data_IF_183821617185
#
_entry.id   IF_183821617185
#
_cell.length_a   1.000
_cell.length_b   1.000
_cell.length_c   1.000
_cell.angle_alpha   90.00
_cell.angle_beta   90.00
_cell.angle_gamma   90.00
#
_symmetry.space_group_name_H-M   'P 1'
#
loop_
_entity.id
_entity.type
_entity.pdbx_description
1 polymer ?
#
# COMPACT_ATOMS: atom_id res chain seq x y z
N UNK A 1 -5.11 -78.90 -58.21
CA UNK A 1 -5.56 -78.11 -57.54
C UNK A 1 -5.01 -76.39 -57.67
N UNK A 2 -5.89 -75.96 -58.46
CA UNK A 2 -5.46 -74.38 -58.15
C UNK A 2 -5.69 -73.73 -57.08
N UNK A 3 -5.02 -72.42 -56.76
CA UNK A 3 -4.22 -71.75 -57.75
C UNK A 3 -2.92 -71.41 -57.17
N UNK A 4 -1.86 -70.55 -57.08
CA UNK A 4 -1.67 -69.14 -58.28
C UNK A 4 -2.12 -67.88 -57.00
N UNK A 5 -1.51 -66.67 -57.02
CA UNK A 5 -0.12 -66.35 -58.23
C UNK A 5 0.45 -65.54 -57.87
N UNK A 6 1.58 -64.83 -58.43
CA UNK A 6 2.34 -63.25 -58.72
C UNK A 6 2.90 -62.54 -57.45
N UNK A 7 4.21 -62.15 -57.91
CA UNK A 7 4.89 -61.93 -58.62
C UNK A 7 5.30 -60.54 -57.88
N UNK A 8 6.05 -59.83 -57.96
CA UNK A 8 6.71 -58.36 -57.95
C UNK A 8 8.24 -58.17 -57.41
N UNK A 9 9.29 -57.94 -58.84
CA UNK A 9 10.80 -56.91 -59.02
C UNK A 9 10.35 -55.83 -58.02
N UNK A 10 10.63 -55.44 -57.20
CA UNK A 10 11.58 -53.75 -57.29
C UNK A 10 12.71 -53.38 -56.87
N UNK A 11 13.92 -52.80 -57.81
CA UNK A 11 14.75 -52.22 -57.57
C UNK A 11 14.72 -51.33 -56.25
N UNK A 12 16.06 -51.54 -55.03
CA UNK A 12 16.08 -50.27 -54.54
C UNK A 12 17.03 -49.17 -54.65
N UNK A 13 16.67 -47.74 -55.15
CA UNK A 13 16.88 -46.80 -55.61
C UNK A 13 18.03 -46.56 -54.26
N UNK A 14 18.68 -46.25 -54.11
CA UNK A 14 19.48 -45.19 -53.38
C UNK A 14 19.08 -43.96 -53.37
N UNK A 15 18.22 -43.13 -52.75
CA UNK A 15 18.12 -41.98 -52.25
C UNK A 15 19.05 -41.16 -51.24
N UNK A 16 19.84 -40.31 -51.81
CA UNK A 16 20.73 -39.34 -50.76
C UNK A 16 19.94 -38.54 -49.62
N UNK A 17 20.09 -38.51 -48.64
CA UNK A 17 19.06 -37.76 -47.88
C UNK A 17 20.05 -36.70 -47.43
N UNK A 18 19.61 -35.55 -47.83
CA UNK A 18 20.18 -34.21 -47.34
C UNK A 18 19.63 -33.93 -46.06
N UNK A 19 20.01 -33.63 -45.07
CA UNK A 19 19.56 -33.19 -44.07
C UNK A 19 19.93 -31.54 -43.76
N UNK A 20 18.60 -30.90 -44.26
CA UNK A 20 18.52 -29.46 -44.70
C UNK A 20 18.53 -29.30 -42.42
N UNK A 21 19.58 -28.72 -42.07
CA UNK A 21 19.91 -28.48 -40.53
C UNK A 21 19.00 -26.96 -40.77
N UNK A 22 17.23 -26.85 -40.63
CA UNK A 22 16.67 -25.84 -39.84
C UNK A 22 17.34 -25.26 -38.42
N UNK A 23 17.35 -23.70 -38.07
CA UNK A 23 17.70 -23.40 -37.39
C UNK A 23 17.02 -23.42 -36.48
N UNK A 24 16.74 -24.14 -35.12
CA UNK A 24 15.84 -24.29 -33.86
C UNK A 24 16.83 -22.67 -33.83
N UNK A 25 15.08 -21.46 -33.86
CA UNK A 25 14.86 -20.72 -33.25
C UNK A 25 14.82 -20.81 -31.80
N UNK A 26 15.46 -21.36 -30.42
CA UNK A 26 15.21 -20.98 -29.52
C UNK A 26 13.84 -19.76 -28.79
N UNK A 27 13.02 -19.94 -29.47
CA UNK A 27 11.93 -18.46 -28.80
C UNK A 27 12.60 -18.89 -27.36
N UNK A 28 13.06 -17.62 -26.51
CA UNK A 28 13.36 -17.52 -25.42
C UNK A 28 11.99 -17.07 -24.57
N UNK A 29 11.30 -17.99 -23.50
CA UNK A 29 10.34 -17.57 -22.55
C UNK A 29 10.65 -16.53 -21.91
N UNK A 30 10.13 -15.57 -22.73
CA UNK A 30 10.16 -14.04 -21.95
C UNK A 30 9.48 -14.42 -20.72
N UNK A 31 10.15 -14.55 -19.62
CA UNK A 31 9.48 -14.81 -18.29
C UNK A 31 8.82 -13.20 -18.14
N UNK A 32 7.57 -13.41 -18.07
CA UNK A 32 6.64 -12.59 -17.32
C UNK A 32 6.97 -12.00 -15.88
N UNK A 33 8.14 -11.92 -15.31
CA UNK A 33 8.47 -11.53 -14.28
C UNK A 33 9.17 -9.91 -14.23
N UNK A 34 8.58 -9.41 -13.16
CA UNK A 34 8.75 -7.97 -12.76
C UNK A 34 7.98 -6.85 -13.46
N UNK A 35 6.83 -6.60 -12.08
CA UNK A 35 6.38 -5.65 -12.38
C UNK A 35 8.19 -4.32 -12.15
N UNK A 36 8.66 -4.58 -11.81
CA UNK A 36 9.62 -3.71 -11.39
C UNK A 36 11.28 -4.26 -11.97
N UNK A 37 11.21 -3.72 -13.34
CA UNK A 37 12.02 -4.43 -14.45
C UNK A 37 13.25 -5.10 -14.07
N UNK A 38 14.10 -6.24 -14.72
CA UNK A 38 15.13 -6.88 -14.31
C UNK A 38 16.61 -6.29 -14.17
N UNK A 39 17.32 -5.84 -13.06
CA UNK A 39 18.55 -5.79 -12.48
C UNK A 39 19.45 -4.66 -13.56
N UNK A 40 18.70 -4.23 -13.93
CA UNK A 40 19.69 -2.76 -15.19
C UNK A 40 19.69 -1.80 -13.89
N UNK A 41 20.88 -1.22 -14.22
CA UNK A 41 21.94 0.13 -13.60
C UNK A 41 20.92 1.29 -14.16
N UNK A 42 20.17 1.86 -13.10
CA UNK A 42 19.08 3.06 -13.06
C UNK A 42 19.24 3.61 -13.79
N UNK A 43 18.09 4.27 -14.78
CA UNK A 43 18.61 5.09 -15.80
C UNK A 43 18.75 6.64 -15.34
N UNK A 44 18.10 6.79 -13.59
CA UNK A 44 18.36 8.31 -13.14
C UNK A 44 17.77 7.91 -12.17
N UNK A 45 17.89 8.98 -10.81
CA UNK A 45 17.16 9.18 -9.81
C UNK A 45 15.54 9.57 -9.56
N UNK A 46 14.88 8.77 -8.42
CA UNK A 46 13.41 9.92 -8.39
C UNK A 46 13.96 10.76 -7.46
N UNK A 47 12.94 11.58 -7.58
CA UNK A 47 12.67 12.54 -6.42
C UNK A 47 12.41 12.34 -4.75
N UNK A 48 12.17 11.02 -4.65
CA UNK A 48 11.94 10.60 -3.28
C UNK A 48 13.55 10.31 -3.03
N UNK A 49 14.77 9.49 -4.07
CA UNK A 49 15.28 8.86 -3.58
C UNK A 49 16.43 10.32 -2.84
N UNK A 50 16.96 9.40 -1.83
CA UNK A 50 18.14 10.70 -0.86
C UNK A 50 17.39 11.90 -0.39
N UNK A 51 16.17 11.90 -0.26
CA UNK A 51 15.31 12.90 0.35
C UNK A 51 14.95 12.48 1.81
N UNK A 52 15.50 11.56 2.48
CA UNK A 52 15.31 11.37 4.27
C UNK A 52 16.62 12.03 4.40
N UNK A 53 16.61 12.41 5.66
CA UNK A 53 17.73 12.83 6.12
C UNK A 53 17.25 12.57 7.65
N UNK A 54 18.82 12.15 8.30
CA UNK A 54 18.85 11.86 9.66
C UNK A 54 18.56 13.56 10.98
N UNK A 55 17.65 12.86 11.92
CA UNK A 55 17.16 13.53 13.12
C UNK A 55 18.12 13.73 14.28
N UNK A 56 18.51 14.23 15.01
CA UNK A 56 18.51 14.02 16.13
C UNK A 56 18.55 12.86 17.24
N UNK A 57 17.41 12.24 16.86
CA UNK A 57 16.97 10.97 17.49
C UNK A 57 17.15 9.57 16.62
N UNK A 58 17.71 10.07 15.66
CA UNK A 58 18.12 8.94 14.37
C UNK A 58 19.76 8.48 14.46
N UNK A 59 20.06 7.56 14.25
CA UNK A 59 21.20 7.03 14.66
C UNK A 59 22.55 6.42 13.20
N UNK A 60 21.15 6.25 12.26
CA UNK A 60 21.56 5.98 10.90
C UNK A 60 22.13 7.03 10.65
N UNK A 61 22.77 7.25 8.98
CA UNK A 61 22.95 8.20 8.13
C UNK A 61 22.21 8.04 6.97
N UNK A 62 21.87 8.87 6.11
CA UNK A 62 21.09 9.06 4.42
C UNK A 62 22.08 8.26 3.88
N UNK A 63 23.56 8.12 3.62
CA UNK A 63 24.26 7.37 2.96
C UNK A 63 23.99 5.46 3.60
N UNK A 64 23.72 5.10 4.92
CA UNK A 64 22.86 3.83 5.01
C UNK A 64 21.33 3.56 4.43
N UNK A 65 21.07 4.30 4.58
CA UNK A 65 19.47 4.45 4.19
C UNK A 65 18.99 4.64 2.53
N UNK A 66 19.59 5.36 1.56
CA UNK A 66 19.94 5.12 0.56
C UNK A 66 20.03 3.83 -0.06
N UNK A 67 20.76 2.77 0.70
CA UNK A 67 20.96 1.52 0.58
C UNK A 67 19.74 0.72 0.11
N UNK A 68 18.96 0.40 0.81
CA UNK A 68 17.49 0.44 0.80
C UNK A 68 16.60 1.06 -1.00
N UNK A 69 17.05 0.50 -1.35
CA UNK A 69 16.91 1.38 -3.08
C UNK A 69 16.32 0.25 -4.09
N UNK A 70 15.21 0.36 -4.86
CA UNK A 70 14.70 -0.38 -6.32
C UNK A 70 14.47 0.49 -7.76
N UNK A 71 14.76 0.03 -8.32
CA UNK A 71 14.66 0.48 -10.16
C UNK A 71 12.72 0.32 -9.98
N UNK A 72 12.28 1.50 -10.63
CA UNK A 72 11.02 1.39 -10.44
C UNK A 72 10.56 1.00 -12.05
N UNK A 73 9.54 0.92 -12.26
CA UNK A 73 9.19 0.31 -13.86
C UNK A 73 8.96 1.99 -14.43
N UNK A 74 9.67 2.88 -14.60
CA UNK A 74 10.13 3.95 -15.34
C UNK A 74 11.58 3.51 -15.44
N UNK A 75 11.94 2.82 -14.49
CA UNK A 75 13.76 3.13 -14.67
C UNK A 75 14.51 3.49 -13.41
N UNK A 76 13.93 4.48 -12.93
CA UNK A 76 14.51 5.63 -11.85
C UNK A 76 14.24 4.41 -10.89
N UNK A 77 15.27 5.22 -10.07
CA UNK A 77 15.86 4.66 -8.89
C UNK A 77 14.74 5.25 -7.31
N UNK A 78 14.61 4.02 -6.86
CA UNK A 78 13.54 4.89 -5.80
C UNK A 78 13.97 4.12 -4.39
N UNK A 79 13.72 4.93 -3.23
CA UNK A 79 13.68 4.08 -1.89
C UNK A 79 12.65 2.95 -1.70
N UNK A 80 12.85 2.20 -0.97
CA UNK A 80 11.71 1.46 -0.63
C UNK A 80 12.13 0.61 0.59
N UNK A 81 11.37 -0.56 0.97
CA UNK A 81 11.34 -0.99 2.36
C UNK A 81 12.54 -1.22 3.20
N UNK A 82 12.35 -0.55 4.71
CA UNK A 82 13.73 -1.31 5.49
C UNK A 82 13.66 -1.40 6.79
N UNK A 83 14.36 -2.51 7.39
CA UNK A 83 13.90 -2.44 8.41
C UNK A 83 13.96 -1.33 9.46
N UNK A 84 13.47 -1.07 10.93
CA UNK A 84 13.28 0.18 11.61
C UNK A 84 14.73 0.19 12.32
N UNK A 85 15.37 -0.76 12.13
CA UNK A 85 17.02 -0.59 12.38
C UNK A 85 17.87 -2.05 11.60
N UNK A 86 18.93 -0.90 11.30
CA UNK A 86 20.03 -1.54 10.00
C UNK A 86 20.38 -2.45 10.47
N UNK A 87 20.64 -4.16 9.96
CA UNK A 87 20.91 -5.27 10.63
C UNK A 87 22.67 -5.51 10.19
N UNK A 88 23.10 -4.36 9.58
CA UNK A 88 24.55 -4.31 9.34
C UNK A 88 25.48 -3.73 10.74
N UNK A 89 24.83 -2.43 10.58
CA UNK A 89 25.34 -1.02 11.87
C UNK A 89 24.10 -1.40 13.09
N UNK A 90 23.50 -1.88 13.26
CA UNK A 90 22.48 -1.62 14.12
C UNK A 90 22.10 -0.43 14.62
N UNK A 91 22.29 0.62 13.74
CA UNK A 91 21.62 2.09 13.68
C UNK A 91 20.08 1.89 13.31
N UNK A 92 19.22 3.19 14.07
CA UNK A 92 18.17 3.11 13.82
C UNK A 92 17.38 4.58 12.83
N UNK A 93 16.93 4.10 11.76
CA UNK A 93 16.17 5.10 10.94
C UNK A 93 15.32 6.14 11.85
N UNK A 94 14.71 5.63 12.97
CA UNK A 94 13.71 6.55 13.73
C UNK A 94 12.02 6.52 13.38
N UNK A 95 12.10 5.05 12.22
CA UNK A 95 10.59 5.01 11.60
C UNK A 95 10.54 3.22 11.25
N UNK A 96 9.58 2.97 10.66
CA UNK A 96 9.09 1.49 10.27
C UNK A 96 8.47 1.56 8.99
N UNK A 97 8.41 1.00 8.20
CA UNK A 97 7.64 0.51 7.05
C UNK A 97 6.43 -0.73 7.25
N UNK A 98 6.40 -1.52 7.98
CA UNK A 98 5.74 -2.26 8.59
C UNK A 98 6.10 -3.75 7.83
N UNK A 99 5.75 -4.65 7.41
CA UNK A 99 5.95 -6.12 7.11
C UNK A 99 6.89 -5.95 5.95
N UNK A 100 8.13 -6.77 6.36
CA UNK A 100 9.07 -6.82 5.32
C UNK A 100 8.54 -7.96 3.96
N UNK A 101 8.53 -7.17 2.82
CA UNK A 101 7.66 -7.46 1.61
C UNK A 101 8.73 -9.20 1.14
N UNK A 102 9.51 -9.23 1.49
CA UNK A 102 10.18 -10.92 1.24
C UNK A 102 9.50 -11.68 1.57
N UNK A 103 8.76 -11.53 2.92
CA UNK A 103 8.04 -12.94 3.06
C UNK A 103 6.74 -13.18 2.57
N UNK A 104 6.35 -12.21 1.66
CA UNK A 104 5.06 -12.29 0.76
C UNK A 104 5.02 -13.22 -0.43
N UNK A 105 3.89 -14.25 -0.46
CA UNK A 105 3.95 -15.28 -1.46
C UNK A 105 3.70 -14.66 -3.03
N UNK A 106 3.79 -13.03 -2.83
CA UNK A 106 3.84 -12.03 -4.08
C UNK A 106 5.19 -11.61 -4.27
N UNK A 107 6.55 -11.87 -3.73
CA UNK A 107 7.41 -11.64 -3.71
C UNK A 107 8.66 -11.85 -5.18
N UNK A 108 7.91 -12.84 -5.38
CA UNK A 108 8.87 -13.40 -6.00
C UNK A 108 8.24 -12.90 -7.36
N UNK A 109 7.18 -12.14 -7.91
CA UNK A 109 6.62 -11.50 -9.17
C UNK A 109 6.78 -10.09 -8.86
N UNK A 110 6.62 -9.46 -7.76
CA UNK A 110 6.72 -8.03 -7.64
C UNK A 110 8.30 -7.31 -7.18
N UNK A 111 9.45 -7.80 -7.10
CA UNK A 111 10.37 -7.63 -6.00
C UNK A 111 10.03 -6.80 -4.81
N UNK A 112 10.93 -5.32 -4.20
CA UNK A 112 10.80 -4.63 -3.54
C UNK A 112 9.83 -3.70 -4.21
N UNK A 113 8.63 -2.48 -3.46
CA UNK A 113 7.78 -1.73 -3.76
C UNK A 113 8.77 -0.69 -3.86
N UNK A 114 9.09 0.27 -4.98
CA UNK A 114 9.37 1.47 -4.84
C UNK A 114 8.19 2.21 -4.23
N UNK A 115 9.19 3.39 -3.35
CA UNK A 115 8.60 4.32 -2.70
C UNK A 115 8.22 5.85 -3.34
N UNK A 116 7.24 6.18 -4.32
CA UNK A 116 7.04 7.42 -4.34
C UNK A 116 6.71 7.02 -6.08
N UNK A 117 6.84 6.25 -6.76
CA UNK A 117 6.43 5.76 -8.08
C UNK A 117 5.33 6.54 -8.51
N UNK A 118 3.74 5.94 -8.13
CA UNK A 118 2.94 6.71 -8.77
C UNK A 118 2.79 8.24 -8.23
N UNK A 119 3.71 8.90 -6.90
CA UNK A 119 3.76 10.39 -6.90
C UNK A 119 4.55 11.20 -7.92
N UNK A 120 6.12 10.67 -8.56
CA UNK A 120 6.69 10.61 -9.60
C UNK A 120 6.27 11.17 -11.00
N UNK A 121 4.67 10.45 -10.86
CA UNK A 121 4.34 9.81 -12.66
C UNK A 121 3.32 11.32 -12.57
N UNK A 122 3.41 11.79 -11.08
CA UNK A 122 2.18 13.07 -10.95
C UNK A 122 2.80 14.08 -10.57
N UNK A 123 3.93 14.52 -10.57
CA UNK A 123 5.05 15.90 -9.95
C UNK A 123 4.46 15.99 -8.52
N UNK A 124 4.04 14.91 -8.00
CA UNK A 124 3.72 14.77 -6.30
C UNK A 124 4.99 14.55 -5.60
N UNK A 125 5.76 14.76 -4.20
CA UNK A 125 6.05 14.77 -3.23
C UNK A 125 5.61 13.71 -1.99
N UNK A 126 6.32 12.94 -1.52
CA UNK A 126 5.64 12.23 -0.32
C UNK A 126 6.43 11.40 0.51
N UNK A 127 6.98 12.34 2.18
CA UNK A 127 8.21 11.83 2.57
C UNK A 127 8.14 10.46 2.74
N UNK A 128 9.14 9.56 2.71
CA UNK A 128 9.79 8.62 2.90
C UNK A 128 9.04 7.81 4.04
N UNK A 129 9.19 8.16 5.28
CA UNK A 129 8.67 7.71 6.97
C UNK A 129 7.23 6.87 6.72
N UNK A 130 6.33 7.56 5.60
CA UNK A 130 4.99 7.92 5.49
C UNK A 130 4.52 6.22 4.59
N UNK A 131 4.84 5.89 4.08
CA UNK A 131 5.41 4.38 2.96
C UNK A 131 4.77 3.34 4.18
N UNK A 132 3.62 2.55 3.94
CA UNK A 132 3.59 1.43 4.93
C UNK A 132 3.46 -0.15 4.44
N UNK A 133 3.99 -0.86 4.31
CA UNK A 133 3.61 -2.35 3.76
C UNK A 133 3.03 -3.13 4.84
N UNK A 134 1.98 -3.80 4.32
CA UNK A 134 1.31 -4.85 5.04
C UNK A 134 0.77 -6.00 3.90
N UNK A 135 1.05 -7.22 4.75
CA UNK A 135 0.41 -8.73 3.55
C UNK A 135 0.47 -9.74 4.61
N UNK A 136 -0.71 -10.72 4.11
CA UNK A 136 -0.79 -12.00 4.32
C UNK A 136 -0.99 -12.85 2.87
N UNK A 137 -0.49 -13.59 3.61
CA UNK A 137 -0.36 -14.76 2.29
C UNK A 137 -1.75 -16.09 2.46
N UNK A 138 -2.30 -16.47 1.67
CA UNK A 138 -3.14 -17.96 1.42
C UNK A 138 -4.35 -17.28 2.25
N UNK A 139 -5.03 -15.90 2.57
CA UNK A 139 -6.34 -15.83 3.05
C UNK A 139 -7.49 -15.65 2.37
N UNK A 140 -8.76 -16.12 2.94
CA UNK A 140 -9.87 -16.68 3.10
C UNK A 140 -10.28 -15.73 2.00
N UNK A 141 -10.77 -15.67 1.20
CA UNK A 141 -12.27 -15.01 1.02
C UNK A 141 -13.08 -15.49 0.48
N UNK A 142 -14.33 -14.38 1.22
CA UNK A 142 -15.78 -14.81 1.46
C UNK A 142 -16.30 -14.35 -0.23
N UNK A 143 -16.62 -15.18 -0.62
CA UNK A 143 -17.85 -14.76 -1.87
C UNK A 143 -19.42 -14.22 -1.39
N UNK A 144 -20.09 -13.28 -1.94
CA UNK A 144 -21.05 -12.90 -1.62
C UNK A 144 -21.95 -13.62 -2.26
N UNK A 145 -23.88 -13.36 -1.63
CA UNK A 145 -24.28 -13.97 -2.29
C UNK A 145 -24.79 -15.32 -1.97
N UNK A 146 -24.56 -16.39 -0.91
CA UNK A 146 -24.96 -17.62 -0.41
C UNK A 146 -24.20 -18.82 -1.27
N UNK A 147 -23.62 -18.66 -2.05
CA UNK A 147 -22.82 -20.12 -3.09
C UNK A 147 -21.63 -20.36 -1.71
N UNK A 148 -21.26 -19.33 -0.46
CA UNK A 148 -19.95 -19.36 0.19
C UNK A 148 -19.63 -20.74 0.88
N UNK A 149 -20.19 -21.41 0.33
CA UNK A 149 -19.82 -23.10 0.80
C UNK A 149 -19.27 -24.01 -0.42
N UNK A 150 -19.31 -23.61 -1.50
CA UNK A 150 -18.67 -24.16 -2.72
C UNK A 150 -17.36 -24.10 -3.39
N UNK A 151 -17.30 -22.67 -3.02
CA UNK A 151 -15.51 -21.88 -3.52
C UNK A 151 -14.90 -21.92 -2.43
N UNK A 152 -13.97 -22.11 -2.42
CA UNK A 152 -12.54 -21.59 -1.13
C UNK A 152 -11.56 -20.38 -2.23
N UNK A 153 -11.81 -19.62 -2.13
CA UNK A 153 -10.93 -18.68 -2.97
C UNK A 153 -9.84 -17.94 -1.78
N UNK A 154 -8.12 -18.49 -2.42
CA UNK A 154 -7.64 -17.73 -1.45
C UNK A 154 -7.02 -17.40 -2.49
N UNK A 155 -6.54 -15.77 -1.52
CA UNK A 155 -5.70 -14.84 -2.06
C UNK A 155 -4.33 -14.56 -1.21
N UNK A 156 -3.38 -14.18 -1.78
CA UNK A 156 -2.04 -13.70 -1.57
C UNK A 156 -2.49 -12.38 -1.65
N UNK A 157 -2.29 -11.29 -0.56
CA UNK A 157 -2.02 -10.05 -0.64
C UNK A 157 -1.22 -8.89 -0.22
N UNK A 158 -0.94 -7.94 -0.61
CA UNK A 158 0.40 -6.69 -0.26
C UNK A 158 -0.26 -5.74 -0.63
N UNK A 159 -0.57 -4.80 0.12
CA UNK A 159 -0.92 -3.31 0.36
C UNK A 159 0.38 -2.03 1.04
N UNK A 160 0.39 -1.32 0.07
CA UNK A 160 1.30 -0.17 0.28
C UNK A 160 0.44 0.99 0.30
N UNK A 161 0.70 1.73 1.20
CA UNK A 161 0.14 2.95 1.37
C UNK A 161 1.38 4.23 1.61
N UNK A 162 1.23 5.32 1.00
CA UNK A 162 1.89 6.54 2.04
C UNK A 162 0.70 7.05 3.07
N UNK A 163 1.08 6.73 4.32
CA UNK A 163 0.03 7.56 5.34
C UNK A 163 1.28 7.34 6.21
N UNK A 164 1.94 8.89 6.26
CA UNK A 164 2.42 9.15 7.58
C UNK A 164 1.83 10.18 8.79
N UNK A 165 2.02 9.56 9.83
CA UNK A 165 1.15 10.37 11.44
C UNK A 165 1.93 11.39 11.66
N UNK A 166 2.75 12.74 10.70
CA UNK A 166 2.77 13.96 11.17
C UNK A 166 2.42 14.62 10.71
N UNK A 167 2.15 15.70 11.17
CA UNK A 167 1.71 17.04 10.29
C UNK A 167 0.05 17.19 9.85
N UNK A 168 -0.25 18.78 9.72
CA UNK A 168 -1.88 18.57 9.69
C UNK A 168 -2.19 18.85 7.97
N UNK A 169 -1.14 18.32 7.11
CA UNK A 169 -1.45 18.40 5.74
C UNK A 169 -2.60 16.96 5.63
N UNK A 170 -2.15 16.33 6.98
CA UNK A 170 -3.40 14.63 6.37
C UNK A 170 -4.78 15.16 7.05
N UNK A 171 -5.14 16.23 7.83
CA UNK A 171 -6.34 16.46 7.59
C UNK A 171 -7.18 17.31 6.51
N UNK A 172 -6.53 17.76 5.16
CA UNK A 172 -6.35 18.88 4.33
C UNK A 172 -6.61 17.59 2.96
N UNK A 173 -4.97 17.11 2.89
CA UNK A 173 -4.58 16.83 0.92
C UNK A 173 -4.90 15.42 1.26
N UNK A 174 -5.96 14.95 0.16
CA UNK A 174 -6.58 13.35 0.02
C UNK A 174 -5.26 12.76 -0.82
N UNK A 175 -4.18 13.09 -1.51
CA UNK A 175 -4.01 12.69 -2.02
C UNK A 175 -2.90 11.49 -1.31
N UNK A 176 -2.39 10.10 -2.02
CA UNK A 176 -2.27 9.38 -1.23
C UNK A 176 -1.64 8.53 -2.57
N UNK A 177 0.00 8.44 -2.53
CA UNK A 177 0.00 6.92 -3.29
C UNK A 177 0.12 5.63 -2.51
N UNK A 178 -0.89 4.72 -3.38
CA UNK A 178 -1.19 3.87 -2.84
C UNK A 178 -0.69 2.57 -3.66
N UNK A 179 -0.06 1.21 -3.36
CA UNK A 179 0.37 -0.10 -3.91
C UNK A 179 -0.68 -1.06 -3.82
N UNK A 180 -1.50 -1.29 -4.41
CA UNK A 180 -2.27 -3.11 -4.24
C UNK A 180 -2.30 -4.22 -4.54
N UNK A 181 -1.62 -5.46 -4.62
CA UNK A 181 -1.06 -6.30 -5.09
C UNK A 181 -2.12 -7.52 -4.49
N UNK A 182 -2.55 -8.42 -5.33
CA UNK A 182 -3.12 -9.40 -5.03
C UNK A 182 -3.19 -10.37 -6.27
N UNK A 183 -3.03 -11.65 -5.51
CA UNK A 183 -3.59 -13.09 -6.46
C UNK A 183 -3.91 -13.89 -6.05
N UNK A 184 -5.15 -14.41 -6.61
CA UNK A 184 -5.90 -15.13 -5.72
C UNK A 184 -5.95 -16.78 -6.88
N UNK A 185 -6.49 -17.76 -6.48
CA UNK A 185 -6.59 -19.18 -6.36
C UNK A 185 -7.63 -19.52 -8.10
N UNK A 186 -8.49 -17.99 -7.65
CA UNK A 186 -9.63 -18.24 -9.18
C UNK A 186 -9.10 -17.52 -10.60
N UNK A 187 -7.79 -17.21 -10.25
CA UNK A 187 -7.07 -16.76 -11.52
C UNK A 187 -7.11 -14.79 -11.12
N UNK A 188 -7.77 -14.46 -10.40
CA UNK A 188 -7.87 -12.78 -9.99
C UNK A 188 -5.88 -12.43 -9.78
N UNK A 189 -5.76 -11.40 -10.54
CA UNK A 189 -4.64 -10.96 -10.13
C UNK A 189 -4.97 -9.45 -10.72
N UNK A 190 -4.43 -8.48 -9.71
CA UNK A 190 -4.21 -7.25 -10.11
C UNK A 190 -3.54 -6.96 -9.18
N UNK A 191 -2.15 -6.06 -9.69
CA UNK A 191 -0.56 -5.51 -8.94
C UNK A 191 -0.70 -4.12 -9.11
N UNK A 192 -0.94 -3.06 -8.78
CA UNK A 192 -0.96 -1.38 -9.21
C UNK A 192 -0.61 -0.38 -8.21
N UNK A 193 0.33 0.67 -8.54
CA UNK A 193 0.91 1.38 -7.81
C UNK A 193 0.02 2.58 -8.25
N UNK A 194 -0.68 3.78 -8.06
CA UNK A 194 -1.72 4.95 -8.19
C UNK A 194 -1.55 5.45 -6.93
N UNK A 195 -1.85 7.16 -7.42
CA UNK A 195 -2.12 8.38 -6.06
C UNK A 195 -3.49 8.02 -6.19
N UNK A 196 -3.98 7.47 -5.33
CA UNK A 196 -5.52 8.08 -4.74
C UNK A 196 -5.65 8.93 -4.38
N UNK A 197 -7.06 9.54 -4.27
CA UNK A 197 -7.88 10.40 -3.48
C UNK A 197 -8.84 9.99 -2.73
N UNK A 198 -8.60 10.35 -1.40
CA UNK A 198 -9.55 9.50 -0.45
C UNK A 198 -10.19 10.93 0.04
N UNK A 199 -11.88 10.69 0.10
CA UNK A 199 -12.50 12.20 -0.02
C UNK A 199 -12.09 12.98 -0.36
N UNK A 200 -12.65 14.05 0.46
CA UNK A 200 -12.50 15.54 -0.25
C UNK A 200 -11.53 16.08 -0.06
N UNK A 201 -11.07 17.50 -0.25
CA UNK A 201 -9.78 17.75 0.10
C UNK A 201 -10.28 18.72 1.23
N UNK A 202 -9.16 19.46 2.08
CA UNK A 202 -9.76 19.95 2.89
C UNK A 202 -11.26 19.36 4.25
N UNK A 203 -11.62 18.30 4.08
CA UNK A 203 -12.82 17.08 4.68
C UNK A 203 -12.29 16.43 4.75
N UNK A 204 -12.69 15.87 6.28
CA UNK A 204 -12.64 14.89 6.97
C UNK A 204 -14.04 14.68 8.01
N UNK A 205 -14.43 12.98 8.14
CA UNK A 205 -15.18 12.69 8.73
C UNK A 205 -14.65 12.45 10.26
N UNK A 206 -15.24 12.90 11.08
CA UNK A 206 -15.11 12.68 12.83
C UNK A 206 -15.68 11.63 13.02
N UNK A 207 -14.48 11.03 13.63
CA UNK A 207 -14.91 9.57 14.12
C UNK A 207 -15.72 9.24 15.17
N UNK A 208 -16.15 9.99 16.18
CA UNK A 208 -16.81 9.64 17.39
C UNK A 208 -18.33 10.43 17.46
N UNK A 209 -18.75 10.84 16.44
CA UNK A 209 -19.77 11.72 15.75
C UNK A 209 -20.34 11.45 14.53
N UNK A 210 -19.55 10.95 13.52
CA UNK A 210 -19.70 11.16 12.13
C UNK A 210 -19.95 12.46 11.07
N UNK A 211 -19.83 13.37 11.63
CA UNK A 211 -19.76 14.63 11.46
C UNK A 211 -18.35 15.27 10.37
N UNK A 212 -18.96 15.44 9.29
CA UNK A 212 -18.25 16.18 7.90
C UNK A 212 -17.59 17.47 8.48
N UNK A 213 -16.26 17.38 8.92
CA UNK A 213 -15.67 19.01 9.36
C UNK A 213 -14.46 19.10 8.06
N UNK A 214 -15.07 20.44 7.93
CA UNK A 214 -13.67 21.35 7.08
C UNK A 214 -12.71 21.72 8.19
N UNK A 215 -11.90 21.08 8.29
CA UNK A 215 -10.35 21.33 8.04
C UNK A 215 -9.56 22.84 7.62
N UNK A 216 -9.83 22.54 6.42
CA UNK A 216 -9.66 23.51 5.97
C UNK A 216 -10.52 24.20 4.17
N UNK A 217 -11.09 25.43 4.21
CA UNK A 217 -12.00 25.66 2.86
C UNK A 217 -10.95 25.55 1.49
N UNK A 218 -11.27 24.48 0.70
CA UNK A 218 -10.35 24.71 -0.28
C UNK A 218 -11.62 24.69 -1.60
N UNK A 219 -11.18 26.03 -2.56
CA UNK A 219 -12.05 25.89 -3.68
C UNK A 219 -11.43 25.56 -4.65
N UNK A 220 -12.55 24.88 -5.22
CA UNK A 220 -11.93 23.69 -6.44
C UNK A 220 -11.23 22.61 -6.12
N UNK A 221 -11.37 22.09 -4.51
CA UNK A 221 -10.16 21.10 -4.24
C UNK A 221 -10.66 19.52 -4.66
N UNK A 222 -10.03 18.77 -4.63
CA UNK A 222 -9.63 17.56 -5.36
C UNK A 222 -10.68 16.81 -4.64
N UNK A 223 -11.63 15.40 -5.60
CA UNK A 223 -12.65 14.85 -4.99
C UNK A 223 -12.10 13.38 -5.44
N UNK A 224 -12.19 12.47 -4.38
CA UNK A 224 -12.22 11.22 -4.59
C UNK A 224 -13.21 10.05 -4.15
N UNK A 225 -12.82 8.73 -4.31
CA UNK A 225 -14.07 8.07 -3.78
C UNK A 225 -13.57 8.06 -2.15
N UNK A 226 -14.32 7.18 -1.31
CA UNK A 226 -14.22 6.64 0.45
C UNK A 226 -14.00 8.13 1.18
N UNK A 227 -13.37 8.01 1.75
CA UNK A 227 -13.84 9.22 3.12
C UNK A 227 -12.52 8.70 3.80
N UNK A 228 -11.91 10.07 4.92
CA UNK A 228 -10.95 10.07 6.21
C UNK A 228 -11.79 10.30 6.95
N UNK A 229 -12.05 9.19 8.09
CA UNK A 229 -12.44 8.78 9.33
C UNK A 229 -11.39 9.33 10.62
N UNK A 230 -11.26 10.29 11.19
CA UNK A 230 -9.97 10.88 11.91
C UNK A 230 -11.17 11.03 13.07
N UNK A 231 -10.40 11.30 14.55
CA UNK A 231 -11.02 11.34 15.60
C UNK A 231 -10.29 12.81 15.86
N UNK A 232 -10.81 13.85 16.05
CA UNK A 232 -10.31 15.00 16.61
C UNK A 232 -10.38 15.32 18.00
N UNK A 233 -9.98 16.71 18.48
CA UNK A 233 -9.46 17.22 19.78
C UNK A 233 -10.76 16.86 20.40
N UNK A 234 -12.21 17.28 20.12
CA UNK A 234 -13.36 17.07 20.40
C UNK A 234 -13.75 15.49 20.82
N UNK A 235 -13.28 14.89 20.55
CA UNK A 235 -13.12 13.37 20.83
C UNK A 235 -12.59 13.21 21.49
N UNK A 236 -11.79 13.41 21.81
CA UNK A 236 -10.38 13.56 22.56
C UNK A 236 -10.73 13.51 23.92
N UNK A 237 -10.91 14.71 23.87
CA UNK A 237 -11.69 15.45 25.29
C UNK A 237 -12.75 15.16 25.69
N UNK A 238 -13.44 13.97 24.90
CA UNK A 238 -14.44 13.52 25.65
C UNK A 238 -14.41 12.15 26.19
N UNK A 239 -13.51 11.90 25.77
CA UNK A 239 -13.21 10.30 25.72
C UNK A 239 -11.67 10.10 26.20
N UNK A 240 -10.99 10.62 26.27
CA UNK A 240 -9.86 11.14 27.40
C UNK A 240 -9.72 11.42 28.15
N UNK A 241 -10.15 12.30 28.92
CA UNK A 241 -10.16 13.55 29.84
C UNK A 241 -11.41 13.08 30.64
N UNK A 242 -11.01 12.26 31.72
CA UNK A 242 -11.62 11.43 32.84
C UNK A 242 -11.98 12.25 34.16
N UNK A 243 -13.09 12.58 34.86
CA UNK A 243 -12.42 12.38 36.67
C UNK A 243 -11.63 11.48 36.91
N UNK A 244 -11.85 11.98 38.28
CA UNK A 244 -10.77 10.96 39.35
C UNK A 244 -11.60 10.24 39.44
N UNK A 245 -10.70 8.73 39.46
CA UNK A 245 -11.73 7.22 39.88
C UNK A 245 -12.23 6.56 38.34
N UNK A 246 -12.06 7.68 37.23
CA UNK A 246 -12.33 7.04 36.02
C UNK A 246 -11.19 6.48 35.35
N UNK A 247 -11.13 5.26 34.36
CA UNK A 247 -10.42 5.16 32.88
C UNK A 247 -10.57 5.79 31.70
N UNK A 248 -9.81 6.22 31.18
CA UNK A 248 -9.88 6.88 29.55
C UNK A 248 -10.06 5.56 28.30
N UNK A 249 -11.01 6.26 27.50
CA UNK A 249 -11.42 4.82 26.29
C UNK A 249 -10.32 5.62 25.49
N UNK A 250 -9.25 4.92 25.39
CA UNK A 250 -8.28 4.74 24.24
C UNK A 250 -8.55 4.25 22.95
N UNK A 251 -9.80 3.47 22.62
CA UNK A 251 -9.81 2.77 21.26
C UNK A 251 -10.96 4.31 20.57
N UNK A 252 -10.83 5.12 21.45
CA UNK A 252 -11.28 6.77 20.33
C UNK A 252 -9.95 7.02 19.38
N UNK A 253 -8.85 6.59 19.01
CA UNK A 253 -7.48 6.75 18.79
C UNK A 253 -7.69 5.79 17.73
N UNK A 254 -8.23 6.01 16.77
CA UNK A 254 -8.43 5.22 15.31
C UNK A 254 -8.84 6.17 14.25
N UNK A 255 -7.48 6.50 13.62
CA UNK A 255 -7.76 6.94 11.94
C UNK A 255 -8.12 5.31 11.13
N UNK A 256 -9.05 6.19 10.49
CA UNK A 256 -9.53 5.12 8.92
C UNK A 256 -9.75 5.57 7.84
N UNK A 257 -9.16 5.27 6.79
CA UNK A 257 -8.59 5.74 5.53
C UNK A 257 -9.39 4.47 4.70
N UNK A 258 -10.58 5.56 3.94
CA UNK A 258 -11.65 4.52 3.29
C UNK A 258 -11.09 4.80 1.94
N UNK A 259 -10.92 3.69 1.31
CA UNK A 259 -10.53 4.04 -0.37
C UNK A 259 -11.70 3.22 -1.12
N UNK A 260 -12.06 3.77 -2.55
CA UNK A 260 -13.09 3.68 -3.34
C UNK A 260 -12.02 3.99 -4.59
N UNK A 261 -11.20 2.99 -5.21
CA UNK A 261 -10.28 3.33 -6.48
C UNK A 261 -10.75 2.42 -7.54
N UNK A 262 -10.23 2.98 -8.38
CA UNK A 262 -10.66 1.75 -9.86
C UNK A 262 -9.61 2.33 -10.65
N UNK A 263 -8.92 1.54 -11.75
CA UNK A 263 -8.20 1.09 -12.74
C UNK A 263 -8.77 1.50 -13.95
N UNK A 264 -8.80 2.55 -15.05
CA UNK A 264 -9.63 2.80 -16.07
C UNK A 264 -8.98 2.77 -17.17
N UNK A 265 -9.48 2.41 -18.28
CA UNK A 265 -9.04 2.60 -20.06
C UNK A 265 -8.94 4.16 -20.16
N UNK A 266 -8.69 4.40 -20.92
CA UNK A 266 -8.78 5.33 -21.54
C UNK A 266 -10.30 5.91 -22.49
N UNK A 267 -10.92 4.93 -22.70
CA UNK A 267 -12.59 4.93 -22.86
C UNK A 267 -13.34 5.01 -21.56
N UNK A 268 -12.61 5.22 -20.80
CA UNK A 268 -13.39 4.64 -18.89
C UNK A 268 -14.22 3.10 -18.30
N UNK A 269 -13.42 2.40 -19.12
CA UNK A 269 -14.06 1.07 -18.75
C UNK A 269 -12.77 0.51 -17.31
N UNK A 270 -13.62 0.50 -16.59
CA UNK A 270 -13.36 -0.09 -15.22
C UNK A 270 -12.37 -1.33 -15.57
N UNK A 271 -11.20 -1.48 -15.02
CA UNK A 271 -10.32 -2.49 -15.08
C UNK A 271 -10.25 -3.94 -14.46
N UNK A 272 -10.31 -2.59 -12.98
CA UNK A 272 -9.91 -3.45 -11.79
C UNK A 272 -10.89 -2.17 -10.38
N UNK A 273 -11.54 -2.46 -9.35
CA UNK A 273 -11.86 -1.69 -8.58
C UNK A 273 -11.67 -2.60 -7.20
N UNK A 274 -11.18 -1.64 -6.46
CA UNK A 274 -10.93 -1.56 -4.66
C UNK A 274 -11.65 -0.70 -3.66
N UNK A 275 -11.81 -1.45 -2.74
CA UNK A 275 -11.97 -0.72 -1.59
C UNK A 275 -12.05 -0.95 -0.32
N UNK A 276 -10.26 -1.26 -0.08
CA UNK A 276 -9.34 -1.64 0.85
C UNK A 276 -9.87 -0.34 1.96
N UNK A 277 -9.72 -0.71 3.27
CA UNK A 277 -9.98 0.34 4.68
C UNK A 277 -8.25 -0.09 5.09
N UNK A 278 -7.50 1.08 5.22
CA UNK A 278 -6.49 1.21 6.13
C UNK A 278 -6.74 1.62 7.39
N UNK A 279 -6.48 1.09 9.02
CA UNK A 279 -6.49 1.79 9.75
C UNK A 279 -5.03 1.93 10.67
N UNK A 280 -5.08 3.39 11.63
CA UNK A 280 -4.07 3.72 11.94
C UNK A 280 -4.52 4.01 13.82
N UNK A 281 -3.59 2.99 14.54
CA UNK A 281 -4.22 3.27 15.86
C UNK A 281 -3.46 4.24 16.39
N UNK A 282 -3.45 5.05 17.46
CA UNK A 282 -2.53 5.60 19.04
C UNK A 282 -2.09 6.40 17.36
N UNK A 283 -2.56 7.31 16.93
CA UNK A 283 -1.98 8.20 15.76
C UNK A 283 -1.70 9.69 16.92
N UNK A 284 -0.13 9.75 16.79
CA UNK A 284 0.60 11.20 17.73
C UNK A 284 -0.20 11.98 17.41
N UNK A 285 -0.64 12.35 16.30
CA UNK A 285 -1.52 13.47 15.85
C UNK A 285 -3.13 13.49 16.22
N UNK A 286 -4.00 14.64 16.63
CA UNK A 286 -5.42 15.24 16.37
C UNK A 286 -5.22 16.56 15.75
N UNK A 287 -6.25 16.73 15.21
CA UNK A 287 -7.08 18.01 14.54
C UNK A 287 -7.05 18.74 15.66
N UNK A 288 -6.96 20.37 15.36
CA UNK A 288 -7.62 21.03 16.49
C UNK A 288 -7.40 22.41 15.93
N UNK A 289 -8.38 22.98 15.79
CA UNK A 289 -9.06 24.22 14.70
C UNK A 289 -8.37 25.23 15.65
N UNK A 290 -8.06 24.91 17.33
CA UNK A 290 -7.41 26.41 17.92
C UNK A 290 -5.85 26.26 17.70
N UNK A 291 -5.39 25.00 17.95
CA UNK A 291 -4.16 24.81 17.71
C UNK A 291 -3.42 25.48 16.59
N UNK A 292 -2.48 25.79 16.37
CA UNK A 292 -1.13 26.31 15.46
C UNK A 292 -1.23 25.61 14.10
N UNK A 293 -1.20 25.82 13.11
CA UNK A 293 -1.52 25.12 11.75
C UNK A 293 -2.24 23.48 12.10
N UNK A 294 -3.52 23.70 12.96
CA UNK A 294 -4.42 22.88 12.90
C UNK A 294 -4.18 21.83 13.56
N UNK A 295 -3.25 21.29 14.12
CA UNK A 295 -2.21 20.32 14.91
C UNK A 295 -2.16 20.39 16.38
N UNK A 296 -2.58 19.42 17.30
CA UNK A 296 -1.98 19.42 18.48
C UNK A 296 -1.84 18.05 18.94
N UNK A 297 -1.09 16.94 19.65
CA UNK A 297 -0.29 16.08 19.90
C UNK A 297 -1.07 15.57 21.00
N UNK A 298 -1.23 13.76 21.03
CA UNK A 298 -2.01 13.56 21.74
C UNK A 298 -1.26 12.74 22.98
N UNK A 299 0.21 13.10 23.13
CA UNK A 299 0.75 13.14 24.25
C UNK A 299 0.69 14.53 25.52
N UNK A 300 0.32 15.49 24.40
CA UNK A 300 -0.06 16.50 25.61
C UNK A 300 -1.26 16.40 26.38
N UNK A 301 -2.08 15.48 26.17
CA UNK A 301 -3.27 15.29 27.08
C UNK A 301 -2.97 14.22 28.20
N UNK A 302 -1.54 13.87 27.85
CA UNK A 302 -1.49 12.79 28.96
C UNK A 302 -0.75 13.81 30.38
N UNK A 303 -0.51 14.83 29.64
CA UNK A 303 0.36 15.63 30.78
C UNK A 303 -0.77 16.85 31.07
N UNK A 304 -2.02 17.02 30.61
CA UNK A 304 -3.12 18.09 30.34
C UNK A 304 -3.57 17.90 31.97
N UNK A 305 -3.61 19.23 32.68
CA UNK A 305 -3.68 19.53 33.79
C UNK A 305 -5.01 20.39 33.82
N UNK A 306 -6.39 19.89 33.53
CA UNK A 306 -7.67 20.73 33.34
C UNK A 306 -8.10 21.69 34.78
N UNK A 307 -8.49 22.52 34.55
CA UNK A 307 -9.21 23.07 35.54
C UNK A 307 -10.56 22.45 36.52
N UNK A 308 -11.20 21.84 35.67
CA UNK A 308 -12.34 20.58 36.16
C UNK A 308 -11.66 19.39 36.49
N UNK A 309 -10.47 19.55 37.01
CA UNK A 309 -9.62 18.44 37.48
C UNK A 309 -9.94 17.33 36.53
N UNK A 310 -10.14 17.30 34.90
CA UNK A 310 -10.44 16.01 34.61
C UNK A 310 -9.00 15.57 33.70
N UNK A 311 -8.42 14.28 33.88
CA UNK A 311 -6.77 13.85 33.16
C UNK A 311 -7.45 12.62 31.86
N UNK A 312 -6.21 12.84 31.17
CA UNK A 312 -5.73 11.26 30.89
C UNK A 312 -5.43 10.09 31.69
N UNK A 313 -5.81 8.99 31.85
CA UNK A 313 -5.32 7.93 32.92
C UNK A 313 -5.64 6.68 32.27
N UNK A 314 -4.81 6.13 32.30
CA UNK A 314 -4.03 4.55 31.91
C UNK A 314 -3.33 4.28 31.01
N UNK A 315 -3.10 2.91 30.64
CA UNK A 315 -3.00 2.50 29.40
C UNK A 315 -1.67 3.31 28.68
N UNK A 316 -2.13 3.54 27.66
CA UNK A 316 -1.06 4.44 26.94
C UNK A 316 -0.24 5.54 27.22
N UNK A 317 -1.33 6.78 27.92
CA UNK A 317 -0.32 7.58 28.97
C UNK A 317 0.53 6.84 30.11
N UNK A 318 0.18 6.22 30.67
CA UNK A 318 0.82 4.94 31.49
C UNK A 318 2.43 4.38 30.79
N UNK A 319 2.58 4.37 29.85
CA UNK A 319 3.60 3.64 29.02
C UNK A 319 4.23 4.69 28.54
N UNK A 320 3.78 6.01 28.44
CA UNK A 320 4.57 7.33 27.84
C UNK A 320 5.42 7.68 28.74
N UNK A 321 6.86 8.02 28.62
CA UNK A 321 7.57 8.59 29.08
C UNK A 321 7.11 9.81 29.65
N UNK A 322 7.66 9.94 31.37
CA UNK A 322 7.72 11.14 31.75
C UNK A 322 8.06 12.81 30.76
N UNK A 323 7.24 13.44 30.74
CA UNK A 323 7.74 15.02 29.58
C UNK A 323 7.78 14.26 28.38
N UNK A 324 7.85 12.97 27.88
CA UNK A 324 7.93 12.88 26.04
C UNK A 324 7.19 13.89 25.72
N UNK A 325 7.65 14.15 24.52
CA UNK A 325 6.98 15.18 23.51
C UNK A 325 6.76 13.84 22.48
N UNK A 326 5.80 14.38 21.11
CA UNK A 326 5.43 14.00 20.03
C UNK A 326 5.91 12.84 19.51
N UNK A 327 7.27 13.21 19.22
CA UNK A 327 8.82 12.74 18.42
C UNK A 327 9.63 12.22 19.42
N UNK A 328 9.46 11.89 20.84
CA UNK A 328 9.76 11.00 21.31
C UNK A 328 10.03 9.20 21.37
N UNK A 329 10.79 8.80 21.32
CA UNK A 329 10.98 7.59 21.85
C UNK A 329 10.09 6.62 22.51
N UNK A 330 10.14 7.69 23.62
CA UNK A 330 9.05 6.98 24.82
C UNK A 330 7.77 7.45 24.34
N UNK A 331 7.31 7.82 23.80
CA UNK A 331 5.81 8.18 23.52
C UNK A 331 4.97 6.48 22.79
N UNK A 332 3.91 6.58 23.58
CA UNK A 332 3.37 5.36 23.35
C UNK A 332 2.23 6.02 21.99
N UNK A 333 2.40 7.20 21.40
CA UNK A 333 1.57 7.77 20.16
C UNK A 333 2.69 7.70 18.96
N UNK A 334 2.78 6.58 18.29
CA UNK A 334 3.72 6.11 17.28
C UNK A 334 3.13 6.18 15.69
N UNK A 335 1.73 5.67 16.22
CA UNK A 335 0.95 5.37 14.54
C UNK A 335 1.62 3.87 14.20
N UNK A 336 2.38 3.18 14.69
CA UNK A 336 3.09 1.99 14.53
C UNK A 336 2.08 0.91 13.96
N UNK A 337 0.78 0.22 14.78
CA UNK A 337 0.15 0.17 14.96
C UNK A 337 -1.40 -0.24 13.60
N UNK A 338 -1.36 -0.65 12.95
CA UNK A 338 -2.55 -0.86 11.94
C UNK A 338 -3.25 -1.77 11.80
N UNK A 339 -4.14 -1.76 11.07
CA UNK A 339 -4.49 -3.21 10.32
C UNK A 339 -5.28 -2.62 8.79
N UNK A 340 -5.18 -3.86 7.88
CA UNK A 340 -6.21 -3.36 6.36
C UNK A 340 -6.81 -4.18 5.89
N UNK A 341 -8.18 -3.67 5.91
CA UNK A 341 -9.30 -4.49 5.50
C UNK A 341 -9.42 -4.65 3.77
N UNK A 342 -9.21 -5.88 3.51
CA UNK A 342 -8.96 -6.04 2.06
C UNK A 342 -10.93 -6.63 1.34
N UNK A 343 -11.21 -5.51 0.81
CA UNK A 343 -12.45 -5.35 0.46
C UNK A 343 -12.74 -4.95 -1.03
N UNK A 344 -13.66 -5.30 -1.46
CA UNK A 344 -14.42 -5.08 -2.75
C UNK A 344 -13.49 -5.19 -4.08
N UNK A 345 -12.58 -6.40 -3.75
CA UNK A 345 -11.72 -6.43 -4.76
C UNK A 345 -13.11 -7.18 -6.42
N UNK A 346 -12.14 -6.28 -7.73
CA UNK A 346 -13.19 -7.02 -8.65
C UNK A 346 -11.76 -6.81 -9.67
N UNK A 347 -11.72 -7.50 -10.95
CA UNK A 347 -11.34 -7.44 -12.03
C UNK A 347 -12.49 -7.71 -13.21
N UNK A 348 -12.28 -6.70 -13.96
CA UNK A 348 -12.69 -6.81 -15.15
C UNK A 348 -11.85 -6.91 -16.43
N UNK A 349 -11.56 -7.47 -16.77
CA UNK A 349 -10.53 -7.43 -18.13
C UNK A 349 -10.55 -9.35 -18.83
N UNK A 350 -11.27 -9.14 -18.87
CA UNK A 350 -11.99 -10.43 -19.71
C UNK A 350 -11.98 -10.63 -21.42
N UNK A 351 -10.97 -11.27 -21.55
CA UNK A 351 -10.05 -11.50 -23.01
C UNK A 351 -9.38 -10.33 -23.27
N UNK A 352 -9.09 -9.43 -22.15
CA UNK A 352 -8.10 -7.89 -22.46
C UNK A 352 -6.74 -8.54 -22.28
N UNK A 353 -5.64 -7.68 -22.55
CA UNK A 353 -4.42 -7.97 -22.24
C UNK A 353 -3.87 -8.00 -20.67
N UNK A 354 -2.98 -8.69 -20.47
CA UNK A 354 -2.74 -8.79 -18.72
C UNK A 354 -1.60 -7.41 -18.69
N UNK A 355 -0.65 -6.42 -19.41
CA UNK A 355 -0.05 -5.48 -19.22
C UNK A 355 -0.90 -3.94 -19.63
N UNK A 356 -1.15 -3.28 -18.77
CA UNK A 356 -1.33 -2.01 -18.93
C UNK A 356 -0.76 -1.02 -18.42
N UNK A 357 -0.63 -0.15 -18.94
CA UNK A 357 -0.02 1.38 -18.68
C UNK A 357 -1.19 2.30 -18.38
N UNK A 358 -1.21 3.33 -17.21
CA UNK A 358 -2.35 4.26 -16.57
C UNK A 358 -0.93 5.17 -16.30
N UNK A 359 -1.97 6.22 -16.21
CA UNK A 359 -1.58 7.52 -15.59
C UNK A 359 -1.26 7.24 -13.79
N UNK A 360 -0.51 7.97 -13.26
CA UNK A 360 -0.32 8.31 -11.70
C UNK A 360 -1.74 7.94 -11.35
N UNK A 361 -2.92 8.34 -11.26
CA UNK A 361 -4.26 8.39 -11.19
C UNK A 361 -5.17 6.56 -11.37
N UNK A 362 -4.30 5.56 -11.92
CA UNK A 362 -4.59 4.88 -12.88
C UNK A 362 -6.08 4.70 -13.62
N UNK A 363 -5.42 5.99 -14.59
CA UNK A 363 -6.74 6.25 -15.47
C UNK A 363 -6.26 6.00 -16.87
N UNK A 364 -6.74 6.57 -18.07
CA UNK A 364 -6.18 6.54 -19.26
C UNK A 364 -5.87 5.34 -19.99
N UNK A 365 -5.74 3.94 -19.17
CA UNK A 365 -5.35 2.61 -19.61
C UNK A 365 -5.06 2.70 -20.85
N UNK A 366 -3.61 2.40 -21.49
CA UNK A 366 -3.09 1.54 -22.27
C UNK A 366 -2.40 0.39 -22.84
N UNK A 367 -2.65 -0.84 -23.76
CA UNK A 367 -1.94 -1.82 -23.38
C UNK A 367 -0.08 -1.60 -24.22
N UNK A 368 0.06 -0.09 -24.48
CA UNK A 368 0.70 0.20 -25.01
C UNK A 368 1.69 2.01 -24.13
N UNK A 369 2.86 1.71 -23.58
CA UNK A 369 3.36 2.34 -22.75
C UNK A 369 3.21 4.30 -23.32
N UNK A 370 2.86 5.13 -22.39
CA UNK A 370 3.02 6.50 -23.37
C UNK A 370 3.56 7.29 -21.58
N UNK A 371 3.99 8.43 -22.22
CA UNK A 371 4.91 9.30 -21.12
C UNK A 371 4.15 9.44 -19.83
N UNK A 372 4.84 9.66 -19.04
CA UNK A 372 4.32 9.28 -17.67
C UNK A 372 3.24 8.19 -17.03
N UNK A 373 3.48 7.15 -17.78
CA UNK A 373 2.71 6.22 -17.82
C UNK A 373 3.27 4.88 -16.81
N UNK A 374 2.58 4.44 -15.74
CA UNK A 374 3.09 2.99 -14.68
C UNK A 374 2.58 2.19 -15.41
N UNK A 375 3.46 1.67 -15.22
CA UNK A 375 2.93 -0.32 -15.63
C UNK A 375 2.64 -1.06 -14.81
N UNK A 376 1.14 -1.43 -14.86
CA UNK A 376 -0.19 -2.43 -14.18
C UNK A 376 0.20 -3.49 -14.66
N UNK A 377 -0.33 -4.53 -13.91
CA UNK A 377 -0.81 -5.85 -13.78
C UNK A 377 -2.05 -5.94 -13.85
N UNK A 378 -2.72 -6.79 -14.40
CA UNK A 378 -4.40 -6.87 -14.11
C UNK A 378 -4.52 -8.25 -15.05
N UNK A 379 -4.40 -9.72 -14.59
CA UNK A 379 -4.79 -11.08 -15.29
C UNK A 379 -6.45 -10.64 -16.06
N UNK A 380 -6.42 -11.15 -17.41
CA UNK A 380 -7.30 -11.64 -18.02
C UNK A 380 -8.46 -12.56 -18.13
N UNK A 381 -9.08 -12.01 -16.57
CA UNK A 381 -10.59 -12.88 -15.92
C UNK A 381 -11.44 -11.60 -15.70
N UNK A 382 -12.42 -12.11 -15.51
CA UNK A 382 -13.71 -11.00 -14.65
C UNK A 382 -14.15 -12.00 -13.59
N UNK A 383 -14.07 -11.02 -12.58
CA UNK A 383 -14.39 -11.87 -11.21
C UNK A 383 -15.67 -11.39 -10.52
N UNK A 384 -16.40 -10.49 -11.24
CA UNK A 384 -18.07 -9.88 -11.33
C UNK A 384 -19.01 -10.61 -10.15
N UNK A 385 -18.83 -12.25 -10.98
CA UNK A 385 -19.66 -13.12 -9.96
C UNK A 385 -19.71 -13.22 -8.75
N UNK A 386 -18.12 -13.46 -8.25
CA UNK A 386 -17.91 -13.68 -6.78
C UNK A 386 -17.72 -12.35 -5.55
N UNK A 387 -17.33 -11.43 -6.15
CA UNK A 387 -17.28 -10.04 -5.17
C UNK A 387 -16.67 -10.16 -4.10
N UNK A 388 -15.06 -11.02 -3.83
CA UNK A 388 -14.29 -11.63 -3.01
C UNK A 388 -14.20 -10.29 -1.56
N UNK A 389 -14.33 -10.73 -0.31
CA UNK A 389 -14.45 -9.93 0.47
C UNK A 389 -13.12 -10.51 1.22
N UNK A 390 -12.36 -9.68 1.98
CA UNK A 390 -11.56 -10.65 2.90
C UNK A 390 -11.57 -10.34 4.50
N UNK A 391 -10.69 -11.29 5.13
CA UNK A 391 -10.73 -10.43 6.69
C UNK A 391 -9.56 -9.05 6.77
N UNK A 392 -9.64 -8.22 7.75
CA UNK A 392 -8.63 -7.46 7.95
C UNK A 392 -7.23 -8.41 8.86
N UNK A 393 -6.27 -7.67 7.66
CA UNK A 393 -4.64 -8.47 8.05
C UNK A 393 -4.01 -7.18 8.88
N UNK A 394 -3.27 -7.51 9.89
CA UNK A 394 -1.73 -7.05 10.41
C UNK A 394 -2.62 -6.48 11.31
N UNK A 395 -3.68 -6.98 12.49
CA UNK A 395 -4.66 -6.41 13.49
C UNK A 395 -3.15 -6.78 14.77
N UNK A 396 -2.85 -7.53 14.87
CA UNK A 396 -2.35 -8.13 15.98
C UNK A 396 -0.69 -8.13 15.51
N UNK A 397 -0.30 -7.32 15.04
CA UNK A 397 1.08 -6.96 14.81
C UNK A 397 1.55 -5.55 14.60
N UNK A 398 1.95 -4.89 16.08
CA UNK A 398 2.41 -3.75 16.53
C UNK A 398 3.71 -3.62 15.47
N UNK A 399 4.06 -2.30 14.87
CA UNK A 399 5.39 -2.20 14.28
C UNK A 399 6.27 -1.81 14.71
N UNK A 400 5.83 -0.93 16.37
CA UNK A 400 6.37 -0.14 17.24
C UNK A 400 8.07 -0.69 17.71
N UNK A 401 9.00 -0.36 17.83
CA UNK A 401 10.09 -0.97 18.52
C UNK A 401 11.45 -0.08 18.82
N UNK A 402 12.27 -0.63 18.99
CA UNK A 402 13.67 0.11 19.06
C UNK A 402 13.78 1.57 17.96
N UNK A 403 13.79 2.39 18.59
CA UNK A 403 13.76 4.13 17.97
C UNK A 403 12.55 4.04 16.91
N UNK A 404 11.65 3.72 16.94
CA UNK A 404 10.61 4.06 16.35
C UNK A 404 9.63 4.99 16.95
N UNK A 405 9.42 6.05 16.24
CA UNK A 405 8.34 7.49 17.05
C UNK A 405 7.85 7.98 15.82
N UNK A 406 6.89 8.53 16.18
CA UNK A 406 6.39 9.75 14.94
C UNK A 406 7.52 10.85 14.87
N UNK A 407 7.74 11.60 13.73
CA UNK A 407 6.56 11.21 12.37
C UNK A 407 7.23 9.74 12.24
N UNK A 408 5.84 8.73 11.79
CA UNK A 408 6.12 7.14 11.39
C UNK A 408 5.05 7.79 10.12
#
# INVERSE_FOLDING_TARGET
MIPSPAVLRRSAVRLLLLAAALPFTVLACDHAGDLMGPGDAPAGLSRAYSSWAPKSTYTCTTEIHDRYAVVGSDGKLYPTWHPPVDPETGCTFGHEHGRDPRGSDLFDDLGMVPFGLANEAIDFFAPHEGFKIEWENNVEMQAEGGVGGLFRIECDVMFELHQGTDGSGRFVQPKHEMGYFIACTDGSKAYFQIVTTIGHEGEYVRSCDGTHVTAKEVTGGLRGGGQRVIPDITCLERELLVPEGQRSNFGVLRESWQFSQSLRTSANQTLVSIGPYFNVFNPSRVFDPSAPNLLANVVDLCFADRADGRKARGNLCDQTAAGATWDHPGSAFDGAHRDVDINGVHVRNAGGPEVWYTDGFGRNGSPTPFPGSIRQIVASVDNGALSPRGPSIGRNRPYSGHGVHAPN
#
